data_IF_222587632839
#
_entry.id   IF_222587632839
#
_cell.length_a   1.000
_cell.length_b   1.000
_cell.length_c   1.000
_cell.angle_alpha   90.00
_cell.angle_beta   90.00
_cell.angle_gamma   90.00
#
_symmetry.space_group_name_H-M   'P 1'
#
loop_
_entity.id
_entity.type
_entity.pdbx_description
1 polymer ?
#
# COMPACT_ATOMS: atom_id res chain seq x y z
N UNK A 1 -9.89 46.06 -3.62
CA UNK A 1 -9.50 45.18 -4.93
C UNK A 1 -8.63 43.83 -4.24
N UNK A 2 -9.26 42.93 -3.81
CA UNK A 2 -8.72 41.91 -3.34
C UNK A 2 -9.21 40.62 -4.23
N UNK A 3 -9.71 41.07 -4.88
CA UNK A 3 -10.34 40.13 -6.29
C UNK A 3 -10.00 39.05 -7.13
N UNK A 4 -8.75 39.58 -7.47
CA UNK A 4 -7.84 39.16 -8.41
C UNK A 4 -7.23 37.39 -8.04
N UNK A 5 -6.69 37.86 -6.00
CA UNK A 5 -5.87 36.94 -5.14
C UNK A 5 -7.32 35.68 -5.10
N UNK A 6 -8.56 36.02 -4.86
CA UNK A 6 -9.63 35.12 -4.53
C UNK A 6 -9.67 34.19 -5.44
N UNK A 7 -9.82 34.96 -6.62
CA UNK A 7 -10.24 34.04 -8.46
C UNK A 7 -8.88 33.20 -7.92
N UNK A 8 -7.41 33.11 -7.91
CA UNK A 8 -6.14 32.17 -8.57
C UNK A 8 -6.85 31.22 -7.23
N UNK A 9 -7.13 31.64 -5.78
CA UNK A 9 -7.49 30.70 -4.95
C UNK A 9 -8.66 29.80 -5.44
N UNK A 10 -9.74 30.51 -5.81
CA UNK A 10 -10.94 29.65 -6.16
C UNK A 10 -10.74 28.57 -7.32
N UNK A 11 -9.40 29.10 -8.20
CA UNK A 11 -9.01 28.18 -9.40
C UNK A 11 -7.91 27.27 -9.21
N UNK A 12 -7.55 27.00 -8.01
CA UNK A 12 -6.61 26.24 -7.14
C UNK A 12 -7.73 24.90 -6.29
N UNK A 13 -9.30 25.25 -6.43
CA UNK A 13 -9.70 24.36 -6.17
C UNK A 13 -9.32 23.18 -6.45
N UNK A 14 -9.21 21.58 -5.58
CA UNK A 14 -8.22 20.40 -6.24
C UNK A 14 -9.83 19.85 -6.95
N UNK A 15 -9.26 19.88 -8.34
CA UNK A 15 -10.29 18.75 -9.10
C UNK A 15 -9.49 17.47 -9.00
N UNK A 16 -10.05 17.50 -8.24
CA UNK A 16 -9.44 15.66 -7.83
C UNK A 16 -7.77 15.44 -7.26
N UNK A 17 -7.55 15.48 -6.39
CA UNK A 17 -6.37 15.18 -5.90
C UNK A 17 -6.75 13.85 -5.50
N UNK A 18 -6.32 12.24 -5.72
CA UNK A 18 -6.34 11.39 -5.08
C UNK A 18 -5.00 11.35 -4.38
N UNK A 19 -5.47 11.33 -3.17
CA UNK A 19 -4.50 11.48 -2.02
C UNK A 19 -3.62 10.17 -2.04
N UNK A 20 -2.87 10.23 -2.87
CA UNK A 20 -1.51 9.45 -2.87
C UNK A 20 -0.95 9.14 -1.65
N UNK A 21 -1.28 7.89 -0.84
CA UNK A 21 -1.13 7.73 0.25
C UNK A 21 0.05 8.47 0.70
N UNK A 22 0.47 9.60 1.00
CA UNK A 22 1.53 10.63 1.95
C UNK A 22 1.33 10.19 3.70
N UNK A 23 2.17 9.30 4.30
CA UNK A 23 1.91 9.13 5.25
C UNK A 23 2.35 10.69 6.49
N UNK A 24 1.83 11.01 7.45
CA UNK A 24 1.67 12.51 7.67
C UNK A 24 3.56 12.69 7.96
N UNK A 25 4.46 13.28 7.12
CA UNK A 25 5.55 13.34 7.76
C UNK A 25 6.40 13.34 9.55
N UNK A 26 5.36 14.09 10.00
CA UNK A 26 5.43 13.93 11.79
C UNK A 26 5.66 12.62 12.64
N UNK A 27 5.39 11.55 12.00
CA UNK A 27 5.04 10.28 12.38
C UNK A 27 6.54 9.64 12.08
N UNK A 28 7.94 9.59 12.38
CA UNK A 28 8.58 8.55 11.80
C UNK A 28 7.73 6.94 12.40
N UNK A 29 7.83 6.43 11.26
CA UNK A 29 7.27 5.30 11.92
C UNK A 29 8.94 4.49 12.37
N UNK A 30 8.79 3.91 13.64
CA UNK A 30 9.97 3.43 13.98
C UNK A 30 10.02 2.14 13.76
N UNK A 31 9.00 1.30 13.06
CA UNK A 31 9.06 -0.01 12.65
C UNK A 31 8.05 -0.24 11.51
N UNK A 32 9.02 -0.31 10.16
CA UNK A 32 7.68 -0.60 9.10
C UNK A 32 7.31 -1.52 9.04
N UNK A 33 5.66 -2.26 9.15
CA UNK A 33 4.76 -3.43 9.34
C UNK A 33 5.25 -4.37 7.70
N UNK A 34 6.35 -4.60 7.97
CA UNK A 34 7.03 -5.85 6.83
C UNK A 34 7.44 -7.17 8.08
N UNK A 35 6.57 -8.01 7.82
CA UNK A 35 6.33 -9.50 8.09
C UNK A 35 7.21 -10.14 7.29
N UNK A 36 7.99 -11.42 7.40
CA UNK A 36 8.40 -12.26 6.20
C UNK A 36 7.45 -13.03 5.57
N UNK A 37 6.09 -13.53 6.64
CA UNK A 37 4.85 -13.95 5.47
C UNK A 37 4.69 -13.22 4.44
N UNK A 38 4.55 -11.29 4.78
CA UNK A 38 4.28 -10.73 3.32
C UNK A 38 5.22 -10.58 2.18
N UNK A 39 6.55 -11.07 2.83
CA UNK A 39 8.12 -11.20 1.46
C UNK A 39 7.22 -12.38 1.03
N UNK A 40 7.28 -13.74 1.79
CA UNK A 40 6.81 -15.33 1.09
C UNK A 40 5.57 -15.06 0.44
N UNK A 41 4.74 -14.44 0.21
CA UNK A 41 3.51 -14.53 -0.19
C UNK A 41 3.42 -13.80 -2.00
N UNK A 42 4.10 -12.50 -0.86
CA UNK A 42 4.29 -11.76 -2.72
C UNK A 42 5.33 -12.18 -3.32
N UNK A 43 6.47 -13.33 -3.02
CA UNK A 43 7.51 -13.42 -3.83
C UNK A 43 7.74 -14.92 -4.45
N UNK A 44 6.42 -15.81 -3.83
CA UNK A 44 5.54 -16.57 -4.34
C UNK A 44 4.34 -16.08 -5.50
N UNK A 45 4.64 -14.77 -5.45
CA UNK A 45 3.49 -14.43 -6.93
C UNK A 45 4.59 -13.89 -8.27
N UNK A 46 6.31 -13.61 -7.85
CA UNK A 46 6.59 -13.25 -9.12
C UNK A 46 7.55 -14.73 -8.73
N UNK A 47 7.65 -15.53 -9.66
CA UNK A 47 8.47 -16.97 -9.82
C UNK A 47 10.23 -16.53 -10.16
N UNK A 48 10.36 -15.26 -11.26
CA UNK A 48 11.69 -14.82 -11.72
C UNK A 48 12.34 -14.43 -10.39
N UNK A 49 12.29 -13.91 -9.62
CA UNK A 49 12.67 -13.73 -8.60
C UNK A 49 13.44 -14.88 -7.94
N UNK A 50 15.07 -14.92 -7.33
CA UNK A 50 15.13 -15.52 -6.26
C UNK A 50 14.38 -16.10 -5.51
N UNK A 51 13.92 -17.29 -5.31
CA UNK A 51 13.29 -18.45 -3.90
C UNK A 51 14.08 -18.44 -3.05
N UNK A 52 15.06 -18.57 -2.93
CA UNK A 52 15.88 -19.21 -1.80
C UNK A 52 15.69 -18.16 -0.18
N UNK A 53 16.40 -19.02 0.73
CA UNK A 53 16.09 -17.98 2.22
C UNK A 53 17.39 -16.66 2.28
N UNK A 54 18.59 -17.43 1.37
CA UNK A 54 19.29 -16.00 0.87
C UNK A 54 19.13 -14.52 0.91
N UNK A 55 17.83 -14.72 -0.46
CA UNK A 55 17.28 -13.55 -1.12
C UNK A 55 15.96 -13.37 -0.38
N UNK A 56 15.52 -14.05 0.40
CA UNK A 56 14.59 -13.88 1.31
C UNK A 56 14.70 -12.95 2.46
N UNK A 57 15.86 -13.24 3.38
CA UNK A 57 16.79 -12.55 4.36
C UNK A 57 17.09 -11.19 3.72
N UNK A 58 17.65 -10.79 2.54
CA UNK A 58 18.29 -10.02 2.36
C UNK A 58 17.10 -8.98 1.73
N UNK A 59 16.03 -9.46 1.24
CA UNK A 59 14.52 -8.88 0.83
C UNK A 59 13.95 -7.82 2.41
N UNK A 60 14.30 -9.23 3.00
CA UNK A 60 13.31 -8.51 4.79
C UNK A 60 13.94 -7.59 5.30
N UNK A 61 15.28 -7.78 5.43
CA UNK A 61 16.41 -6.99 5.80
C UNK A 61 16.22 -5.18 5.58
N UNK A 62 16.06 -5.56 4.09
CA UNK A 62 16.12 -3.78 3.59
C UNK A 62 14.53 -3.21 3.63
N UNK A 63 13.42 -4.21 3.72
CA UNK A 63 12.14 -3.57 3.43
C UNK A 63 11.86 -3.60 4.92
N UNK A 64 12.60 -4.10 6.20
CA UNK A 64 12.27 -3.73 7.55
C UNK A 64 12.83 -1.96 8.05
N UNK A 65 14.15 -1.54 6.98
CA UNK A 65 14.23 -0.22 7.35
C UNK A 65 13.55 0.97 7.51
N UNK A 66 13.11 1.31 7.91
CA UNK A 66 12.30 2.77 7.52
C UNK A 66 12.97 3.48 6.47
N UNK A 67 13.67 3.61 5.80
CA UNK A 67 14.07 4.93 4.96
C UNK A 67 13.92 3.94 3.70
N UNK A 68 13.60 2.78 3.60
CA UNK A 68 13.11 2.02 1.67
C UNK A 68 12.14 2.65 1.35
N UNK A 69 11.09 3.33 1.60
CA UNK A 69 9.92 3.87 1.41
C UNK A 69 10.79 5.44 0.86
N UNK A 70 11.72 5.92 1.65
CA UNK A 70 12.05 7.51 0.87
C UNK A 70 12.74 7.09 -0.41
N UNK A 71 13.83 6.10 -0.17
CA UNK A 71 15.48 5.04 -1.39
C UNK A 71 14.18 4.90 -2.30
N UNK A 72 12.80 4.50 -2.21
CA UNK A 72 11.87 4.23 -3.91
C UNK A 72 12.59 2.51 -4.45
N UNK A 73 11.59 2.20 -5.09
CA UNK A 73 11.74 0.78 -5.51
C UNK A 73 13.21 0.76 -6.31
N UNK A 74 13.29 1.91 -7.58
CA UNK A 74 14.44 1.59 -8.51
C UNK A 74 15.98 1.61 -7.40
N UNK A 75 16.40 2.93 -7.11
CA UNK A 75 17.53 2.71 -6.33
C UNK A 75 17.17 2.04 -5.28
N UNK A 76 16.32 1.08 -4.67
CA UNK A 76 16.95 0.08 -3.79
C UNK A 76 16.86 -1.11 -4.45
N UNK A 77 16.10 -1.50 -5.55
CA UNK A 77 16.89 -2.75 -6.34
C UNK A 77 18.12 -2.74 -6.90
N UNK A 78 18.82 -1.34 -7.02
CA UNK A 78 20.06 -1.63 -7.31
C UNK A 78 21.38 -2.02 -6.77
N UNK A 79 20.73 -1.26 -5.32
CA UNK A 79 21.33 -1.99 -3.90
C UNK A 79 21.69 -3.28 -3.77
N UNK A 80 20.10 -3.70 -3.73
CA UNK A 80 20.07 -5.60 -3.91
C UNK A 80 21.21 -6.25 -4.68
N UNK A 81 20.64 -5.93 -5.86
CA UNK A 81 21.57 -6.47 -6.80
C UNK A 81 23.20 -6.13 -6.60
N UNK A 82 23.52 -4.91 -6.50
CA UNK A 82 25.06 -4.67 -5.86
C UNK A 82 25.66 -5.47 -4.97
N UNK A 83 24.55 -6.09 -4.01
CA UNK A 83 25.03 -6.57 -2.90
C UNK A 83 24.57 -8.16 -3.11
N UNK A 84 24.34 -8.73 -4.11
CA UNK A 84 24.50 -10.10 -4.83
C UNK A 84 22.84 -10.53 -4.40
N UNK A 85 22.04 -9.96 -4.97
CA UNK A 85 20.75 -10.59 -5.38
C UNK A 85 20.57 -10.56 -7.06
N UNK A 86 20.72 -11.98 -6.77
CA UNK A 86 20.76 -12.49 -8.25
C UNK A 86 19.34 -12.55 -9.10
N UNK A 87 18.90 -10.80 -9.63
CA UNK A 87 17.65 -10.58 -10.19
C UNK A 87 17.96 -9.64 -11.32
N UNK A 88 17.11 -9.80 -11.88
CA UNK A 88 16.64 -8.91 -13.16
C UNK A 88 16.27 -7.44 -12.53
N UNK A 89 16.54 -6.47 -12.89
CA UNK A 89 16.48 -5.23 -12.36
C UNK A 89 14.81 -4.67 -12.79
N UNK A 90 14.36 -4.75 -13.73
CA UNK A 90 12.77 -4.18 -13.93
C UNK A 90 11.81 -5.00 -13.47
N UNK A 91 12.46 -6.41 -13.11
CA UNK A 91 11.15 -7.39 -12.60
C UNK A 91 11.76 -7.14 -10.98
N UNK A 92 12.96 -6.91 -10.64
CA UNK A 92 12.82 -6.52 -8.99
C UNK A 92 12.33 -5.39 -8.62
N UNK A 93 11.88 -4.05 -9.46
CA UNK A 93 11.99 -2.46 -9.36
C UNK A 93 9.93 -2.72 -9.72
N UNK A 94 9.33 -3.65 -10.29
CA UNK A 94 8.16 -4.15 -10.08
C UNK A 94 7.81 -4.48 -8.98
N UNK A 95 8.35 -5.65 -8.44
CA UNK A 95 8.20 -6.69 -7.39
C UNK A 95 7.93 -5.69 -6.12
N UNK A 96 9.13 -4.61 -6.13
CA UNK A 96 9.50 -3.51 -4.95
C UNK A 96 8.33 -2.75 -5.12
N UNK A 97 7.90 -2.17 -6.21
CA UNK A 97 6.57 -1.16 -6.08
C UNK A 97 5.78 -1.43 -5.27
N UNK A 98 5.22 -2.67 -5.95
CA UNK A 98 4.17 -3.49 -5.20
C UNK A 98 4.08 -3.56 -4.00
N UNK A 99 5.26 -4.33 -3.13
CA UNK A 99 5.81 -3.99 -1.68
C UNK A 99 5.24 -2.93 -0.96
N UNK A 100 5.99 -1.67 -1.84
CA UNK A 100 6.53 -0.20 -0.98
C UNK A 100 4.46 -0.32 -0.77
N UNK A 101 3.76 -0.41 -1.90
CA UNK A 101 2.55 0.18 -2.05
C UNK A 101 1.54 -0.37 -0.65
N UNK A 102 1.60 -1.95 -0.93
CA UNK A 102 1.32 -2.84 0.50
C UNK A 102 1.80 -2.58 1.48
N UNK A 103 2.87 -1.90 2.15
CA UNK A 103 3.72 -1.57 3.09
C UNK A 103 3.16 -0.54 3.66
N UNK A 104 2.85 0.69 2.45
CA UNK A 104 2.15 2.08 2.38
C UNK A 104 0.53 2.19 3.31
N UNK A 105 0.14 1.32 2.30
CA UNK A 105 -1.71 0.74 3.12
C UNK A 105 -1.24 -0.01 4.13
N UNK A 106 -1.11 -0.96 4.71
CA UNK A 106 -1.07 -1.35 6.24
C UNK A 106 -0.29 0.01 6.78
N UNK A 107 0.19 0.73 6.63
CA UNK A 107 0.92 1.84 7.73
C UNK A 107 -0.55 2.98 7.59
N UNK A 108 -1.12 3.08 6.84
CA UNK A 108 -2.37 4.17 6.54
C UNK A 108 -3.26 3.24 7.77
N UNK A 109 -3.59 2.07 7.35
CA UNK A 109 -4.76 1.22 8.05
C UNK A 109 -4.62 1.44 9.77
N UNK A 110 -3.02 1.13 9.97
CA UNK A 110 -2.77 0.42 11.86
C UNK A 110 -2.94 2.36 11.93
N UNK A 111 -2.07 3.42 10.83
CA UNK A 111 -2.48 4.50 11.72
C UNK A 111 -4.38 5.70 11.64
N UNK A 112 -4.93 4.90 10.81
CA UNK A 112 -6.26 5.28 10.55
C UNK A 112 -7.03 4.47 11.91
N UNK A 113 -6.45 3.67 12.67
CA UNK A 113 -7.35 2.84 13.53
C UNK A 113 -7.34 3.32 14.93
N UNK A 114 -6.54 4.56 15.00
CA UNK A 114 -6.76 5.13 16.40
C UNK A 114 -6.86 6.62 16.14
N UNK A 115 -7.92 6.67 14.95
CA UNK A 115 -8.51 8.04 15.23
C UNK A 115 -9.83 8.05 15.35
N UNK A 116 -10.01 9.29 16.19
CA UNK A 116 -11.64 9.37 16.76
C UNK A 116 -12.49 9.06 16.04
N UNK A 117 -13.62 8.39 16.35
CA UNK A 117 -14.88 7.65 15.80
C UNK A 117 -14.02 6.66 14.48
N UNK A 118 -13.33 6.12 13.99
CA UNK A 118 -13.18 5.24 13.46
C UNK A 118 -13.63 4.03 13.35
N UNK A 119 -14.15 3.42 12.76
CA UNK A 119 -14.90 2.05 12.68
C UNK A 119 -14.17 0.81 11.70
N UNK A 120 -13.44 1.31 10.71
CA UNK A 120 -12.91 0.45 9.63
C UNK A 120 -12.37 1.07 8.80
N UNK A 121 -12.35 0.53 7.74
CA UNK A 121 -12.24 0.57 5.91
C UNK A 121 -12.98 0.22 5.34
N UNK A 122 -13.21 0.91 4.22
CA UNK A 122 -13.99 1.00 3.16
C UNK A 122 -13.10 0.54 2.25
N UNK A 123 -13.54 -0.33 1.37
CA UNK A 123 -12.58 -0.97 -0.06
C UNK A 123 -13.60 -0.66 -1.63
N UNK A 124 -12.67 0.43 -2.16
CA UNK A 124 -13.08 0.61 -3.17
C UNK A 124 -12.50 -0.25 -4.37
N UNK A 125 -13.13 -0.76 -5.23
CA UNK A 125 -12.35 -1.03 -6.96
C UNK A 125 -11.56 -0.31 -7.58
N UNK A 126 -10.32 -0.37 -8.18
CA UNK A 126 -9.85 0.83 -8.76
C UNK A 126 -10.07 0.19 -10.44
N UNK A 127 -10.33 -0.69 -10.88
CA UNK A 127 -11.24 -0.86 -12.28
C UNK A 127 -12.84 -0.41 -11.92
N UNK A 128 -12.95 0.07 -13.15
CA UNK A 128 -14.65 -0.04 -13.56
C UNK A 128 -15.26 -1.07 -13.75
N UNK A 129 -14.64 -2.01 -14.21
CA UNK A 129 -14.80 -3.38 -14.17
C UNK A 129 -13.96 -4.55 -13.46
N UNK A 130 -13.71 -4.57 -12.18
CA UNK A 130 -13.28 -5.45 -11.13
C UNK A 130 -13.02 -6.92 -11.54
N UNK A 131 -12.00 -7.70 -11.46
CA UNK A 131 -11.82 -8.68 -10.97
C UNK A 131 -13.19 -9.43 -10.02
N UNK A 132 -13.51 -10.67 -10.18
CA UNK A 132 -14.70 -11.21 -9.82
C UNK A 132 -14.56 -11.10 -7.91
N UNK A 133 -13.33 -11.68 -7.60
CA UNK A 133 -12.80 -11.72 -6.49
C UNK A 133 -12.86 -10.23 -5.61
N UNK A 134 -12.11 -9.23 -5.86
CA UNK A 134 -12.11 -8.12 -6.03
C UNK A 134 -13.58 -7.11 -5.78
N UNK A 135 -14.56 -7.79 -6.92
CA UNK A 135 -15.91 -7.20 -6.73
C UNK A 135 -16.61 -7.72 -5.95
N UNK A 136 -16.23 -9.01 -5.39
CA UNK A 136 -16.53 -9.33 -4.15
C UNK A 136 -16.30 -8.58 -3.10
N UNK A 137 -15.05 -8.83 -2.35
CA UNK A 137 -14.58 -8.02 -1.65
C UNK A 137 -15.74 -6.66 -1.38
N UNK A 138 -15.61 -5.85 -2.07
CA UNK A 138 -15.62 -4.76 -2.64
C UNK A 138 -17.43 -4.53 -1.79
N UNK A 139 -17.99 -5.36 -2.11
CA UNK A 139 -19.52 -5.47 -2.14
C UNK A 139 -20.24 -6.51 -1.03
N UNK A 140 -19.30 -7.12 -0.22
CA UNK A 140 -19.24 -8.22 0.77
C UNK A 140 -20.23 -7.16 1.96
N UNK A 141 -20.66 -7.51 2.65
CA UNK A 141 -21.05 -6.92 3.98
C UNK A 141 -20.78 -7.98 5.27
N UNK A 142 -19.94 -8.60 5.55
CA UNK A 142 -19.14 -9.99 6.16
C UNK A 142 -19.58 -9.40 7.82
N UNK A 143 -19.40 -8.36 8.15
CA UNK A 143 -19.16 -7.67 9.56
C UNK A 143 -20.76 -6.60 10.06
N UNK A 144 -21.43 -6.28 8.67
CA UNK A 144 -22.73 -5.83 9.50
C UNK A 144 -22.26 -3.95 9.51
N UNK A 145 -21.19 -3.69 8.55
CA UNK A 145 -20.55 -2.15 8.58
C UNK A 145 -21.13 -1.76 7.76
N UNK A 146 -21.33 -2.65 6.39
CA UNK A 146 -22.00 -1.84 5.30
C UNK A 146 -20.97 -2.45 4.34
N UNK A 147 -21.70 -2.48 2.77
CA UNK A 147 -21.32 -3.41 1.87
C UNK A 147 -19.22 -2.70 1.82
N UNK A 148 -18.74 -3.76 1.41
CA UNK A 148 -17.28 -3.11 1.27
C UNK A 148 -16.49 -2.81 2.75
N UNK A 149 -17.56 -2.76 3.69
CA UNK A 149 -16.35 -2.72 4.93
C UNK A 149 -15.97 -3.12 5.81
N UNK A 150 -14.90 -3.39 6.23
CA UNK A 150 -14.01 -4.32 7.36
C UNK A 150 -13.65 -3.40 8.57
N UNK A 151 -13.98 -4.09 9.62
CA UNK A 151 -12.91 -3.68 10.79
C UNK A 151 -11.33 -4.04 10.88
N UNK A 152 -10.79 -3.16 11.40
CA UNK A 152 -9.30 -2.70 11.05
C UNK A 152 -8.52 -4.13 11.34
N UNK A 153 -9.09 -5.22 12.06
CA UNK A 153 -8.85 -6.12 12.33
C UNK A 153 -9.13 -7.79 11.43
N UNK A 154 -9.72 -7.09 10.56
CA UNK A 154 -10.20 -7.97 9.33
C UNK A 154 -10.26 -7.33 8.10
N UNK A 155 -9.28 -6.16 7.44
CA UNK A 155 -8.64 -5.95 6.27
C UNK A 155 -8.31 -7.30 5.47
N UNK A 156 -8.88 -7.30 4.16
CA UNK A 156 -8.48 -8.48 3.28
C UNK A 156 -6.80 -8.06 3.01
N UNK A 157 -6.22 -8.86 3.02
CA UNK A 157 -4.45 -8.87 2.01
C UNK A 157 -5.36 -8.95 0.47
N UNK A 158 -4.40 -8.65 0.37
CA UNK A 158 -4.13 -8.51 -1.45
C UNK A 158 -4.28 -9.57 -1.85
N UNK A 159 -5.36 -9.86 -2.74
CA UNK A 159 -6.11 -11.39 -3.49
C UNK A 159 -4.82 -11.31 -4.88
N UNK A 160 -3.98 -10.45 -4.95
CA UNK A 160 -3.22 -11.32 -6.50
C UNK A 160 -1.85 -10.90 -6.16
N UNK A 161 -1.63 -12.07 -5.33
CA UNK A 161 0.28 -11.55 -4.66
C UNK A 161 1.06 -11.07 -5.52
N UNK A 162 1.91 -10.12 -5.88
CA UNK A 162 3.15 -9.94 -7.14
C UNK A 162 2.82 -8.26 -7.50
N UNK A 163 1.06 -8.48 -7.97
CA UNK A 163 0.54 -7.55 -8.50
C UNK A 163 0.14 -6.54 -7.56
N UNK A 164 0.18 -4.91 -8.37
CA UNK A 164 -0.57 -4.02 -7.48
C UNK A 164 -2.15 -4.64 -7.04
N UNK A 165 -2.51 -4.47 -5.67
CA UNK A 165 -3.68 -4.62 -5.40
C UNK A 165 -4.75 -3.86 -6.21
N UNK A 166 -5.64 -4.84 -6.44
CA UNK A 166 -6.91 -4.02 -7.27
C UNK A 166 -7.94 -3.24 -6.32
N UNK A 167 -7.97 -2.90 -5.26
CA UNK A 167 -8.91 -1.66 -4.36
C UNK A 167 -8.01 -0.86 -4.14
N UNK A 168 -8.49 0.03 -3.64
CA UNK A 168 -7.91 1.31 -2.60
C UNK A 168 -8.88 1.49 -0.92
N UNK A 169 -8.45 1.90 -0.30
CA UNK A 169 -9.02 1.90 0.69
C UNK A 169 -9.38 3.44 1.48
N UNK A 170 -10.53 3.32 1.94
CA UNK A 170 -11.27 4.50 2.94
C UNK A 170 -11.37 4.57 4.04
N UNK A 171 -10.85 5.09 5.24
CA UNK A 171 -11.21 5.19 6.60
C UNK A 171 -12.66 5.03 6.60
N UNK A 172 -13.83 4.64 7.42
CA UNK A 172 -14.87 4.73 7.47
C UNK A 172 -15.11 5.54 9.43
N UNK A 173 -15.59 6.74 9.52
CA UNK A 173 -16.17 7.11 10.66
C UNK A 173 -17.59 6.76 11.52
N UNK A 174 -17.94 6.98 11.96
CA UNK A 174 -19.13 6.92 12.88
C UNK A 174 -19.64 8.17 12.85
N UNK A 175 -21.01 8.02 12.49
CA UNK A 175 -21.41 9.71 12.71
C UNK A 175 -22.30 10.35 13.91
#
# INVERSE_FOLDING_TARGET
>A
MAYLLDYIKSRWAPKGSVVTAGVPPEQRVDQVPVTPDLIARHLAGAPSLPQNDAARTMLYAALSDPLFIQIGPRPLAQQLIARGLDAELETLVKWLTVLTLEVTREMYINAARHREGAVGIRLFPVATQPQADIAALCSADSYGLGAGIYPFDAVPANPTPGQTCGFYVRVVLED
#
